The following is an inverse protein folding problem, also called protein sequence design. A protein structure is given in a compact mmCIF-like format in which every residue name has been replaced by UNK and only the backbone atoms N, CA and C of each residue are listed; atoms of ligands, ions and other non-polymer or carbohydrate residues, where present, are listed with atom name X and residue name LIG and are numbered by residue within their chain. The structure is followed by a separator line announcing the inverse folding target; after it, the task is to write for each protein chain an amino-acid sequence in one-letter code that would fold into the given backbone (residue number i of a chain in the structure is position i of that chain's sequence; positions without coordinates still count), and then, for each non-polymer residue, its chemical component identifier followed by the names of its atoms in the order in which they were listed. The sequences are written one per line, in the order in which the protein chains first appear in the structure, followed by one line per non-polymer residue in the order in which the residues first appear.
data_IF_258179156635
#
_entry.id   IF_258179156635
#
_cell.length_a   1.000
_cell.length_b   1.000
_cell.length_c   1.000
_cell.angle_alpha   90.00
_cell.angle_beta   90.00
_cell.angle_gamma   90.00
#
_symmetry.space_group_name_H-M   'P 1'
#
loop_
_entity.id
_entity.type
_entity.pdbx_description
1 polymer ?
#
# COMPACT_ATOMS: atom_id res chain seq x y z
N UNK A 1 87.09 -29.25 -10.61
CA UNK A 1 85.84 -28.92 -9.36
C UNK A 1 84.73 -28.30 -9.58
N UNK A 2 83.96 -29.06 -9.64
CA UNK A 2 82.74 -28.80 -10.57
C UNK A 2 81.46 -27.46 -9.57
N UNK A 3 81.41 -26.49 -9.94
CA UNK A 3 80.34 -25.68 -9.18
C UNK A 3 79.05 -25.93 -9.25
N UNK A 4 77.89 -26.12 -8.32
CA UNK A 4 76.94 -26.16 -8.60
C UNK A 4 75.78 -24.97 -8.12
N UNK A 5 75.12 -24.20 -9.35
CA UNK A 5 74.36 -23.28 -8.48
C UNK A 5 72.85 -23.97 -8.16
N UNK A 6 72.63 -23.04 -6.94
CA UNK A 6 71.08 -23.48 -6.96
C UNK A 6 70.05 -22.62 -7.38
N UNK A 7 69.46 -23.09 -7.88
CA UNK A 7 68.25 -21.88 -8.29
C UNK A 7 66.70 -21.74 -7.44
N UNK A 8 67.26 -20.98 -6.56
CA UNK A 8 66.02 -20.49 -5.91
C UNK A 8 64.57 -19.92 -6.30
N UNK A 9 63.47 -20.51 -7.14
CA UNK A 9 62.81 -20.15 -7.46
C UNK A 9 61.78 -19.51 -6.51
N UNK A 10 61.49 -18.27 -6.75
CA UNK A 10 60.13 -17.74 -5.44
C UNK A 10 58.79 -18.24 -6.66
N UNK A 11 58.30 -18.48 -5.90
CA UNK A 11 56.56 -18.97 -6.03
C UNK A 11 56.15 -17.50 -5.63
N UNK A 12 55.65 -16.60 -6.24
CA UNK A 12 54.91 -15.17 -6.08
C UNK A 12 53.39 -15.79 -5.59
N UNK A 13 53.01 -15.82 -5.13
CA UNK A 13 51.54 -16.67 -4.78
C UNK A 13 50.62 -15.23 -5.52
N UNK A 14 50.29 -15.01 -6.02
CA UNK A 14 48.92 -13.60 -6.34
C UNK A 14 47.83 -14.42 -5.76
N UNK A 15 47.28 -13.41 -4.53
CA UNK A 15 45.94 -14.01 -4.04
C UNK A 15 45.15 -12.82 -4.67
N UNK A 16 44.24 -12.93 -5.66
CA UNK A 16 43.37 -12.50 -6.08
C UNK A 16 42.32 -12.49 -5.39
N UNK A 17 42.11 -11.56 -4.63
CA UNK A 17 41.03 -10.52 -3.95
C UNK A 17 39.41 -10.51 -4.96
N UNK A 18 39.03 -11.34 -4.64
CA UNK A 18 37.42 -11.53 -5.48
C UNK A 18 36.85 -9.92 -4.44
N UNK A 19 36.95 -9.51 -4.14
CA UNK A 19 35.94 -8.00 -4.02
C UNK A 19 34.64 -8.52 -4.98
N UNK A 20 33.91 -9.39 -4.09
CA UNK A 20 32.20 -9.53 -4.72
C UNK A 20 31.50 -8.14 -4.57
N UNK A 21 31.59 -7.41 -5.45
CA UNK A 21 30.42 -5.83 -5.05
C UNK A 21 29.23 -6.85 -4.88
N UNK A 22 28.55 -6.86 -4.04
CA UNK A 22 26.95 -6.96 -3.87
C UNK A 22 26.80 -5.85 -4.65
N UNK A 23 26.08 -5.80 -5.89
CA UNK A 23 25.40 -5.14 -6.62
C UNK A 23 24.23 -5.17 -5.70
N UNK A 24 23.50 -3.59 -5.18
CA UNK A 24 22.59 -3.08 -4.60
C UNK A 24 21.38 -3.56 -5.65
N UNK A 25 20.63 -4.07 -5.04
CA UNK A 25 19.35 -4.39 -6.34
C UNK A 25 18.27 -4.03 -5.58
N UNK A 26 17.28 -2.84 -6.38
CA UNK A 26 16.14 -2.12 -5.36
C UNK A 26 15.04 -2.81 -5.66
N UNK A 27 14.29 -2.85 -5.15
CA UNK A 27 12.31 -3.64 -4.51
C UNK A 27 11.55 -2.61 -4.79
N UNK A 28 10.85 -2.48 -5.36
CA UNK A 28 9.70 -1.68 -5.78
C UNK A 28 8.29 -2.29 -5.27
N UNK A 29 7.79 -1.25 -5.14
CA UNK A 29 6.25 -1.90 -4.83
C UNK A 29 5.27 -0.54 -5.17
N UNK A 30 3.74 -0.93 -5.13
CA UNK A 30 2.95 -0.16 -5.54
C UNK A 30 1.77 -0.97 -5.11
N UNK A 31 1.13 -0.18 -3.93
CA UNK A 31 -0.75 -0.35 -3.40
C UNK A 31 -1.08 0.68 -4.35
N UNK A 32 -2.22 0.20 -4.62
CA UNK A 32 -2.51 0.58 -5.87
C UNK A 32 -4.78 -0.12 -5.43
N UNK A 33 -5.70 0.78 -5.16
CA UNK A 33 -7.42 0.56 -4.80
C UNK A 33 -7.58 1.18 -6.35
N UNK A 34 -8.27 0.35 -7.15
CA UNK A 34 -9.09 0.55 -8.55
C UNK A 34 -10.16 0.58 -9.15
N UNK A 35 -10.62 1.05 -8.00
CA UNK A 35 -12.18 1.76 -7.69
C UNK A 35 -13.04 0.99 -8.70
N UNK A 36 -13.59 -0.38 -8.27
CA UNK A 36 -14.15 -1.67 -9.34
C UNK A 36 -13.15 -2.13 -10.31
N UNK A 37 -12.17 -2.38 -10.77
CA UNK A 37 -11.41 -2.60 -11.75
C UNK A 37 -11.24 -1.40 -12.77
N UNK A 38 -11.28 -0.30 -12.32
CA UNK A 38 -11.15 1.14 -13.18
C UNK A 38 -12.74 1.37 -14.09
N UNK A 39 -13.64 0.54 -13.85
CA UNK A 39 -15.13 0.74 -14.51
C UNK A 39 -15.93 1.59 -14.27
N UNK A 40 -15.68 2.62 -13.22
CA UNK A 40 -16.09 3.68 -12.99
C UNK A 40 -15.67 4.67 -13.87
N UNK A 41 -14.63 4.99 -14.53
CA UNK A 41 -14.04 5.77 -15.45
C UNK A 41 -14.09 5.13 -17.09
N UNK A 42 -14.23 6.09 -17.77
CA UNK A 42 -13.68 5.73 -19.30
C UNK A 42 -12.75 5.35 -19.55
N UNK A 43 -11.96 4.01 -20.10
CA UNK A 43 -10.92 3.92 -20.20
C UNK A 43 -9.97 3.72 -18.95
N UNK A 44 -10.69 3.43 -17.49
CA UNK A 44 -9.98 3.27 -16.37
C UNK A 44 -9.61 1.87 -16.38
N UNK A 45 -9.71 1.12 -16.86
CA UNK A 45 -8.81 -0.38 -16.92
C UNK A 45 -7.56 -0.22 -17.64
N UNK A 46 -7.12 0.46 -18.94
CA UNK A 46 -5.74 0.35 -19.59
C UNK A 46 -5.00 1.41 -18.89
N UNK A 47 -5.38 2.42 -18.50
CA UNK A 47 -5.19 3.80 -17.42
C UNK A 47 -4.37 2.93 -16.45
N UNK A 48 -5.11 2.13 -15.69
CA UNK A 48 -4.34 0.96 -14.69
C UNK A 48 -3.47 0.45 -15.37
N UNK A 49 -3.55 -0.31 -16.29
CA UNK A 49 -2.14 -1.26 -16.81
C UNK A 49 -1.39 -0.11 -17.64
N UNK A 50 -1.48 1.11 -17.61
CA UNK A 50 -0.26 2.45 -18.67
C UNK A 50 0.33 2.44 -17.33
N UNK A 51 0.09 2.72 -16.61
CA UNK A 51 0.23 2.92 -14.59
C UNK A 51 1.59 2.26 -14.35
N UNK A 52 1.08 0.85 -14.22
CA UNK A 52 1.88 0.06 -13.94
C UNK A 52 2.92 -0.22 -15.10
N UNK A 53 2.46 -0.34 -16.22
CA UNK A 53 3.70 -0.97 -16.88
C UNK A 53 4.60 0.54 -17.39
N UNK A 54 4.36 1.70 -16.92
CA UNK A 54 5.17 2.82 -16.54
C UNK A 54 6.03 2.66 -15.54
N UNK A 55 5.79 2.70 -14.30
CA UNK A 55 6.26 2.20 -13.02
C UNK A 55 6.95 0.85 -12.75
N UNK A 56 6.43 -0.12 -13.36
CA UNK A 56 7.62 -1.25 -13.48
C UNK A 56 7.44 -2.06 -11.92
N UNK A 57 6.54 -1.70 -11.00
CA UNK A 57 7.32 -2.58 -9.64
C UNK A 57 7.73 -3.47 -9.60
N UNK A 58 7.94 -4.37 -8.72
CA UNK A 58 8.26 -5.32 -8.90
C UNK A 58 6.93 -6.40 -7.90
N UNK A 59 6.55 -5.74 -6.90
CA UNK A 59 5.21 -6.21 -6.21
C UNK A 59 4.28 -5.05 -6.37
N UNK A 60 2.48 -5.89 -6.65
CA UNK A 60 1.50 -4.48 -6.90
C UNK A 60 0.66 -5.21 -5.61
N UNK A 61 0.00 -4.57 -5.01
CA UNK A 61 -1.12 -4.76 -4.33
C UNK A 61 -2.06 -3.86 -4.72
N UNK A 62 -3.38 -4.83 -4.77
CA UNK A 62 -4.53 -4.14 -5.82
C UNK A 62 -5.91 -4.82 -4.04
N UNK A 63 -6.87 -3.65 -4.17
CA UNK A 63 -8.04 -3.45 -4.03
C UNK A 63 -8.87 -3.09 -4.64
N UNK A 64 -10.20 -3.54 -4.52
CA UNK A 64 -11.39 -3.79 -5.25
C UNK A 64 -11.16 -4.20 -6.61
N UNK A 65 -10.65 -5.68 -6.29
CA UNK A 65 -10.91 -6.80 -7.90
C UNK A 65 -12.07 -7.71 -7.57
N UNK A 66 -13.37 -6.91 -8.35
CA UNK A 66 -14.20 -7.74 -8.47
C UNK A 66 -14.89 -8.82 -9.41
N UNK A 67 -13.88 -9.64 -10.46
CA UNK A 67 -14.16 -10.27 -11.39
C UNK A 67 -15.20 -10.15 -11.86
N UNK A 68 -15.51 -9.29 -12.37
CA UNK A 68 -16.86 -8.34 -13.00
C UNK A 68 -16.80 -8.90 -14.31
N UNK A 69 -18.14 -9.59 -14.98
CA UNK A 69 -18.99 -10.27 -15.67
C UNK A 69 -18.20 -11.82 -16.36
N UNK A 70 -17.93 -12.43 -14.74
CA UNK A 70 -17.44 -13.71 -14.59
C UNK A 70 -16.03 -13.91 -15.02
N UNK A 71 -15.10 -13.04 -15.66
CA UNK A 71 -13.74 -12.91 -16.03
C UNK A 71 -12.71 -12.40 -14.47
N UNK A 72 -11.68 -13.25 -14.44
CA UNK A 72 -10.78 -13.04 -13.71
C UNK A 72 -9.67 -11.94 -14.07
N UNK A 73 -9.97 -10.80 -13.15
CA UNK A 73 -9.04 -9.41 -13.07
C UNK A 73 -7.62 -9.73 -13.20
N UNK A 74 -6.98 -10.51 -12.53
CA UNK A 74 -5.71 -10.45 -12.25
C UNK A 74 -5.18 -11.24 -13.65
N UNK A 75 -5.98 -12.05 -14.62
CA UNK A 75 -5.56 -12.57 -15.53
C UNK A 75 -5.50 -11.48 -16.55
N UNK A 76 -6.50 -10.49 -16.83
CA UNK A 76 -6.79 -9.99 -17.50
C UNK A 76 -5.98 -8.77 -18.01
N UNK A 77 -5.50 -8.51 -16.24
CA UNK A 77 -4.72 -7.01 -16.44
C UNK A 77 -3.23 -7.89 -16.70
N UNK A 78 -2.72 -8.66 -16.19
CA UNK A 78 -1.23 -9.65 -16.29
C UNK A 78 -1.47 -9.54 -18.06
N UNK A 79 -2.12 -9.77 -18.92
CA UNK A 79 -2.21 -10.08 -20.20
C UNK A 79 -2.09 -8.73 -20.83
N UNK A 80 -2.64 -7.82 -20.32
CA UNK A 80 -2.76 -6.43 -20.90
C UNK A 80 -1.35 -5.91 -20.43
N UNK A 81 -0.85 -6.08 -19.67
CA UNK A 81 0.26 -5.51 -19.35
C UNK A 81 1.42 -6.35 -20.10
N UNK A 82 1.45 -7.98 -20.60
CA UNK A 82 1.98 -8.34 -20.96
C UNK A 82 2.29 -7.47 -23.16
N UNK A 83 0.99 -7.53 -23.23
CA UNK A 83 0.81 -6.54 -24.60
C UNK A 83 1.53 -5.02 -24.69
N UNK A 84 2.03 -5.00 -22.95
CA UNK A 84 3.01 -3.43 -23.19
C UNK A 84 4.49 -3.87 -22.91
N UNK A 85 4.19 -5.06 -22.89
CA UNK A 85 6.10 -6.01 -22.88
C UNK A 85 6.29 -5.78 -21.76
N UNK A 86 5.61 -6.17 -20.74
CA UNK A 86 5.80 -6.36 -19.20
C UNK A 86 4.54 -7.34 -18.50
N UNK A 87 5.99 -8.52 -18.18
CA UNK A 87 5.98 -10.00 -17.90
C UNK A 87 5.36 -9.39 -16.40
N UNK A 88 4.26 -10.45 -15.74
CA UNK A 88 4.24 -10.33 -14.43
C UNK A 88 3.35 -11.71 -14.19
N UNK A 89 3.57 -12.13 -12.90
CA UNK A 89 2.74 -13.37 -11.97
C UNK A 89 1.33 -12.97 -11.19
N UNK A 90 0.49 -13.84 -11.69
CA UNK A 90 -0.82 -13.69 -10.49
C UNK A 90 -1.37 -14.54 -10.31
N UNK A 91 -2.22 -14.65 -9.54
CA UNK A 91 -3.31 -16.34 -9.27
C UNK A 91 -4.57 -15.27 -8.83
N UNK A 92 -5.34 -16.55 -8.81
CA UNK A 92 -6.91 -16.24 -8.64
C UNK A 92 -6.94 -15.58 -7.40
N UNK A 93 -7.97 -14.34 -7.34
CA UNK A 93 -8.46 -13.54 -5.92
C UNK A 93 -9.66 -12.92 -5.98
N UNK A 94 -10.11 -12.41 -4.85
CA UNK A 94 -11.32 -11.72 -5.42
C UNK A 94 -11.18 -10.58 -4.36
N UNK A 95 -11.81 -9.02 -4.06
CA UNK A 95 -12.07 -7.68 -3.88
C UNK A 95 -10.62 -7.04 -3.56
N UNK A 96 -9.27 -8.10 -3.32
CA UNK A 96 -7.77 -7.50 -3.83
C UNK A 96 -7.42 -8.58 -4.21
N UNK A 97 -5.80 -8.04 -4.54
CA UNK A 97 -5.38 -8.65 -5.79
C UNK A 97 -3.44 -8.90 -5.94
N UNK A 98 -2.66 -9.39 -6.22
CA UNK A 98 -1.52 -9.63 -6.29
C UNK A 98 -0.96 -9.65 -7.29
N UNK A 99 0.09 -8.75 -7.92
CA UNK A 99 1.09 -9.31 -9.05
C UNK A 99 2.60 -9.06 -8.72
N UNK A 100 2.89 -9.58 -9.31
CA UNK A 100 4.36 -10.20 -9.25
C UNK A 100 5.42 -10.37 -10.29
N UNK A 101 6.89 -9.71 -10.55
CA UNK A 101 7.72 -9.67 -11.70
C UNK A 101 8.26 -11.54 -11.72
N UNK A 102 7.79 -11.41 -10.32
CA UNK A 102 8.76 -13.18 -9.72
C UNK A 102 8.07 -14.06 -9.78
N UNK A 103 8.77 -15.41 -10.06
CA UNK A 103 7.81 -16.56 -10.71
C UNK A 103 6.65 -16.27 -8.65
N UNK A 104 5.38 -16.40 -8.35
CA UNK A 104 5.18 -16.93 -7.58
C UNK A 104 5.16 -18.78 -7.30
N UNK A 105 5.64 -18.77 -5.85
CA UNK A 105 6.01 -20.05 -5.57
C UNK A 105 5.00 -21.27 -4.76
N UNK A 106 3.96 -19.76 -3.86
CA UNK A 106 3.43 -20.27 -3.16
C UNK A 106 1.85 -19.20 -2.99
N UNK A 107 0.61 -19.37 -2.96
CA UNK A 107 -0.42 -18.64 -2.17
C UNK A 107 -0.99 -18.77 -1.10
N UNK A 108 -2.15 -18.12 -0.38
CA UNK A 108 -2.63 -18.02 0.19
C UNK A 108 -3.62 -17.25 0.70
N UNK A 109 -5.12 -17.85 1.33
CA UNK A 109 -6.36 -16.66 1.45
C UNK A 109 -5.96 -16.62 3.02
N UNK A 110 -5.50 -15.42 3.66
CA UNK A 110 -5.31 -15.52 4.98
C UNK A 110 -6.54 -14.76 6.18
N UNK A 111 -7.47 -13.62 4.70
CA UNK A 111 -8.74 -13.28 5.65
C UNK A 111 -9.69 -13.68 4.18
N UNK A 112 -10.82 -14.35 4.19
CA UNK A 112 -11.55 -14.90 3.44
C UNK A 112 -12.37 -13.69 3.03
N UNK A 113 -13.02 -12.99 2.11
CA UNK A 113 -14.42 -12.77 2.22
C UNK A 113 -15.51 -12.88 2.60
N UNK A 114 -16.36 -11.73 3.47
CA UNK A 114 -17.21 -12.30 4.62
C UNK A 114 -18.60 -11.35 4.21
N UNK A 115 -19.52 -11.43 3.29
CA UNK A 115 -20.65 -10.52 3.25
C UNK A 115 -20.06 -9.24 2.58
N UNK A 116 -19.02 -9.28 1.51
CA UNK A 116 -18.32 -8.35 0.80
C UNK A 116 -17.50 -7.08 1.78
N UNK A 117 -17.08 -8.17 2.94
CA UNK A 117 -16.41 -7.06 3.84
C UNK A 117 -15.23 -7.39 4.33
N UNK A 118 -14.39 -7.01 3.33
CA UNK A 118 -12.99 -6.94 3.02
C UNK A 118 -11.82 -8.52 3.09
N UNK A 119 -10.97 -8.64 2.26
CA UNK A 119 -9.84 -9.69 2.28
C UNK A 119 -8.62 -9.70 2.47
N UNK A 120 -7.70 -10.43 2.71
CA UNK A 120 -6.34 -10.23 2.73
C UNK A 120 -5.82 -11.97 2.07
N UNK A 121 -4.98 -11.61 1.11
CA UNK A 121 -4.17 -12.93 0.34
C UNK A 121 -2.67 -12.62 0.65
N UNK A 122 -1.95 -13.64 0.47
CA UNK A 122 -0.89 -13.51 0.66
C UNK A 122 -0.11 -14.19 -0.79
N UNK A 123 1.27 -13.90 -1.45
CA UNK A 123 1.46 -14.73 -2.19
C UNK A 123 3.14 -14.95 -1.38
N UNK A 124 4.34 -15.67 -1.94
CA UNK A 124 5.48 -16.05 -1.67
C UNK A 124 6.06 -16.30 -2.95
N UNK A 125 7.68 -15.09 -2.75
CA UNK A 125 8.36 -15.35 -3.80
C UNK A 125 9.77 -15.47 -3.68
N UNK A 126 10.75 -15.02 -4.76
CA UNK A 126 12.12 -15.43 -4.41
C UNK A 126 12.36 -13.83 -5.39
N UNK A 127 13.10 -13.17 -4.60
CA UNK A 127 13.93 -11.96 -5.27
C UNK A 127 15.50 -12.07 -4.82
N UNK A 128 16.61 -12.71 -5.63
CA UNK A 128 17.78 -13.02 -5.75
C UNK A 128 17.59 -14.05 -4.52
N UNK A 129 18.02 -14.08 -3.59
CA UNK A 129 18.62 -15.05 -2.74
C UNK A 129 17.25 -14.68 -1.59
N UNK A 130 16.91 -13.89 -1.51
CA UNK A 130 15.60 -13.82 -0.36
C UNK A 130 14.01 -13.75 -0.89
N UNK A 131 13.67 -14.79 0.20
CA UNK A 131 11.97 -15.51 0.10
C UNK A 131 11.41 -13.87 0.59
N UNK A 132 10.35 -13.26 -0.53
CA UNK A 132 8.84 -12.44 -0.01
C UNK A 132 8.48 -13.24 0.38
N UNK A 133 7.27 -12.92 1.34
CA UNK A 133 5.89 -12.89 1.67
C UNK A 133 4.95 -11.53 1.63
N UNK A 134 4.41 -11.72 0.38
CA UNK A 134 3.40 -10.46 -0.01
C UNK A 134 2.20 -10.30 0.48
N UNK A 135 1.51 -9.35 1.18
CA UNK A 135 -0.12 -9.56 1.23
C UNK A 135 -0.62 -8.34 0.48
N UNK A 136 -1.69 -8.26 0.12
CA UNK A 136 -2.68 -7.48 -0.29
C UNK A 136 -3.70 -7.46 0.47
N UNK A 137 -4.59 -6.42 0.62
CA UNK A 137 -5.37 -6.36 1.66
C UNK A 137 -6.45 -5.52 1.12
N UNK A 138 -7.86 -5.32 1.37
CA UNK A 138 -8.98 -4.73 1.05
C UNK A 138 -9.73 -4.44 2.46
N UNK A 139 -10.00 -3.37 3.21
CA UNK A 139 -10.19 -4.08 4.68
C UNK A 139 -11.46 -3.52 4.17
N UNK A 140 -12.57 -4.03 5.65
CA UNK A 140 -13.81 -3.97 5.59
C UNK A 140 -14.55 -1.88 5.45
N UNK A 141 -15.25 -1.64 4.88
CA UNK A 141 -15.38 -0.19 4.65
C UNK A 141 -16.71 -0.09 5.45
N UNK A 142 -17.41 -0.76 6.33
CA UNK A 142 -18.76 -0.44 7.17
C UNK A 142 -17.95 -0.06 8.79
N UNK A 143 -18.98 0.41 9.78
CA UNK A 143 -18.42 1.26 11.03
C UNK A 143 -17.11 1.99 10.79
N UNK A 144 -17.38 2.88 9.58
CA UNK A 144 -16.10 3.88 9.20
C UNK A 144 -16.23 5.05 10.35
N UNK A 145 -15.97 5.19 11.35
CA UNK A 145 -15.86 6.31 12.39
C UNK A 145 -15.51 7.29 12.09
N UNK A 146 -14.45 7.65 11.58
CA UNK A 146 -13.75 8.62 10.95
C UNK A 146 -14.50 9.60 10.16
N UNK A 147 -15.69 9.11 9.38
CA UNK A 147 -16.91 9.92 9.09
C UNK A 147 -17.61 10.19 10.12
N UNK A 148 -17.87 9.18 11.16
CA UNK A 148 -18.71 10.23 12.43
C UNK A 148 -18.64 10.82 12.80
N UNK A 149 -16.93 11.13 12.95
CA UNK A 149 -15.78 12.54 13.72
C UNK A 149 -16.12 13.50 12.69
N UNK A 150 -16.27 13.48 11.30
CA UNK A 150 -16.75 14.09 10.89
C UNK A 150 -18.39 15.11 10.22
N UNK A 151 -19.28 13.94 11.39
CA UNK A 151 -20.54 14.45 11.60
C UNK A 151 -21.40 13.81 10.38
N UNK A 152 -21.14 12.22 10.13
CA UNK A 152 -21.98 11.49 9.42
C UNK A 152 -21.49 10.21 9.57
N UNK A 153 -22.70 9.59 9.16
CA UNK A 153 -22.94 7.85 9.87
C UNK A 153 -21.66 7.35 8.92
N UNK A 154 -21.45 6.72 9.59
CA UNK A 154 -20.03 5.30 9.33
C UNK A 154 -20.75 4.09 8.59
N UNK A 155 -21.81 4.07 8.31
CA UNK A 155 -22.35 2.84 7.38
C UNK A 155 -23.04 3.00 6.32
N UNK A 156 -23.95 4.62 6.34
CA UNK A 156 -24.55 5.09 5.01
C UNK A 156 -24.44 6.39 4.65
N UNK A 157 -23.38 7.10 5.51
CA UNK A 157 -23.08 8.55 5.20
C UNK A 157 -24.16 9.57 5.19
N UNK A 158 -25.02 9.29 5.68
CA UNK A 158 -26.28 10.85 6.46
C UNK A 158 -25.50 11.28 7.23
N UNK A 159 -26.15 12.86 6.73
CA UNK A 159 -25.12 13.58 8.14
C UNK A 159 -25.89 13.06 9.46
N UNK A 160 -25.41 13.15 10.41
CA UNK A 160 -24.86 13.45 11.77
C UNK A 160 -25.93 14.79 12.23
N UNK A 161 -26.66 14.54 13.18
CA UNK A 161 -26.98 15.88 14.24
C UNK A 161 -25.77 16.82 14.90
N UNK A 162 -24.56 15.96 14.68
CA UNK A 162 -23.44 16.84 15.61
C UNK A 162 -22.35 15.00 15.49
N UNK A 163 -21.22 15.78 15.35
CA UNK A 163 -19.80 15.01 15.36
C UNK A 163 -19.35 14.28 16.43
N UNK A 164 -18.84 12.96 16.13
CA UNK A 164 -18.17 12.04 17.23
C UNK A 164 -17.40 12.84 17.77
N UNK A 165 -16.83 13.14 18.68
CA UNK A 165 -15.96 13.61 19.83
C UNK A 165 -14.89 13.09 21.02
N UNK A 166 -16.19 11.71 20.98
CA UNK A 166 -15.48 10.64 22.30
C UNK A 166 -15.08 9.92 21.65
N UNK A 167 -13.99 9.85 22.03
CA UNK A 167 -12.66 8.59 21.68
C UNK A 167 -12.95 7.34 22.27
N UNK A 168 -13.32 7.25 23.26
CA UNK A 168 -13.72 6.05 23.84
C UNK A 168 -14.87 5.36 22.82
N UNK A 169 -15.93 6.23 22.64
CA UNK A 169 -17.19 5.79 21.74
C UNK A 169 -16.17 5.30 20.33
N UNK A 170 -15.94 6.56 19.44
CA UNK A 170 -15.04 6.10 18.18
C UNK A 170 -14.38 4.66 18.39
N UNK A 171 -13.54 4.44 19.31
CA UNK A 171 -12.64 2.91 19.33
C UNK A 171 -14.16 2.06 19.32
N UNK A 172 -14.92 1.73 20.21
CA UNK A 172 -16.17 1.32 20.70
C UNK A 172 -16.85 1.09 19.29
N UNK A 173 -17.07 1.48 18.33
CA UNK A 173 -17.68 1.77 17.19
C UNK A 173 -16.98 0.97 15.88
N UNK A 174 -15.33 1.88 16.05
CA UNK A 174 -15.15 1.11 14.96
C UNK A 174 -14.41 0.05 15.11
N UNK A 175 -14.55 -0.84 16.41
CA UNK A 175 -14.11 -2.36 16.55
C UNK A 175 -15.55 -2.88 16.49
N UNK A 176 -16.58 -2.94 15.83
CA UNK A 176 -17.61 -3.28 15.22
C UNK A 176 -17.42 -4.28 13.64
N UNK A 177 -16.45 -3.04 13.13
CA UNK A 177 -15.94 -3.38 11.73
C UNK A 177 -15.27 -4.97 11.62
N UNK A 178 -14.86 -5.33 10.83
CA UNK A 178 -13.47 -6.32 10.59
C UNK A 178 -12.09 -6.51 10.61
N UNK A 179 -12.43 -4.93 10.85
CA UNK A 179 -11.02 -4.49 10.06
C UNK A 179 -9.73 -4.94 11.40
N UNK A 180 -9.82 -5.09 12.34
CA UNK A 180 -8.99 -5.49 13.35
C UNK A 180 -8.68 -6.67 13.37
N UNK A 181 -9.83 -7.66 12.92
CA UNK A 181 -9.96 -8.83 13.14
C UNK A 181 -9.19 -9.64 11.78
N UNK A 182 -9.61 -8.85 10.57
CA UNK A 182 -8.24 -9.52 9.22
C UNK A 182 -7.05 -9.08 9.65
N UNK A 183 -6.99 -7.60 10.51
CA UNK A 183 -5.34 -7.37 10.97
C UNK A 183 -4.49 -8.21 11.95
N UNK A 184 -5.39 -8.85 12.65
CA UNK A 184 -5.01 -10.30 13.59
C UNK A 184 -4.80 -11.27 13.21
N UNK A 185 -5.31 -11.31 11.97
CA UNK A 185 -5.32 -13.08 11.29
C UNK A 185 -4.42 -12.98 10.39
N UNK A 186 -3.57 -11.64 9.57
CA UNK A 186 -2.21 -11.65 9.00
C UNK A 186 -1.59 -11.24 10.01
N UNK A 187 -1.43 -10.61 11.38
CA UNK A 187 -0.23 -10.46 12.10
C UNK A 187 0.13 -12.40 12.68
N UNK A 188 -0.91 -12.87 13.24
CA UNK A 188 -0.95 -14.58 13.40
C UNK A 188 0.15 -15.36 12.34
N UNK A 189 -0.36 -15.02 10.87
CA UNK A 189 0.05 -15.63 9.75
C UNK A 189 1.95 -15.00 9.26
N UNK A 190 1.89 -14.19 9.01
CA UNK A 190 2.96 -13.04 9.38
C UNK A 190 4.38 -13.53 10.50
N UNK A 191 3.63 -13.91 11.58
CA UNK A 191 4.76 -14.08 12.38
C UNK A 191 5.31 -15.41 12.49
N UNK A 192 5.00 -16.53 11.52
CA UNK A 192 5.60 -17.44 10.92
C UNK A 192 6.49 -16.95 9.66
N UNK A 193 6.04 -16.01 8.74
CA UNK A 193 7.06 -15.90 8.04
C UNK A 193 8.47 -15.18 8.17
N UNK A 194 8.22 -14.42 9.91
CA UNK A 194 9.05 -13.86 10.41
C UNK A 194 10.10 -14.83 11.11
N UNK A 195 9.53 -15.79 11.70
CA UNK A 195 10.33 -17.19 12.21
C UNK A 195 11.28 -17.64 11.29
N UNK A 196 10.65 -17.69 9.71
CA UNK A 196 11.13 -18.04 9.03
C UNK A 196 12.40 -16.85 8.58
N UNK A 197 12.53 -16.16 8.44
CA UNK A 197 13.86 -14.96 8.25
C UNK A 197 13.07 -14.16 6.85
N UNK A 198 12.03 -14.24 6.78
CA UNK A 198 11.25 -14.05 4.96
C UNK A 198 11.09 -12.62 4.96
N UNK A 199 10.99 -11.29 4.31
CA UNK A 199 10.66 -10.17 3.89
C UNK A 199 9.83 -9.88 3.99
N UNK A 200 8.64 -9.08 4.59
CA UNK A 200 7.58 -9.31 4.66
C UNK A 200 6.30 -7.90 4.05
N UNK A 201 5.78 -8.05 3.61
CA UNK A 201 5.41 -6.86 3.08
C UNK A 201 3.97 -6.99 2.92
N UNK A 202 2.91 -5.76 3.64
CA UNK A 202 1.65 -6.14 3.59
C UNK A 202 1.27 -4.28 3.19
N UNK A 203 0.78 -4.36 2.18
CA UNK A 203 -0.22 -3.21 1.24
C UNK A 203 -1.89 -3.31 0.76
N UNK A 204 -2.26 -2.71 1.22
CA UNK A 204 -4.11 -2.36 0.77
C UNK A 204 -4.44 -1.21 1.05
N UNK A 205 -5.70 -0.96 0.52
CA UNK A 205 -6.80 0.08 1.29
C UNK A 205 -7.45 -0.56 2.90
N UNK A 206 -6.76 0.37 3.76
CA UNK A 206 -6.97 -0.07 5.08
C UNK A 206 -8.81 0.42 5.67
N UNK A 207 -9.36 0.91 4.51
CA UNK A 207 -10.41 1.67 4.87
C UNK A 207 -11.03 2.54 6.44
N UNK A 208 -9.32 2.65 7.30
CA UNK A 208 -8.80 3.17 8.28
C UNK A 208 -7.69 4.32 8.54
N UNK A 209 -8.14 5.42 8.84
CA UNK A 209 -6.84 6.16 8.68
C UNK A 209 -5.80 5.47 10.14
N UNK A 210 -4.45 6.60 10.16
CA UNK A 210 -3.29 5.87 11.03
C UNK A 210 -3.43 6.59 12.05
N UNK A 211 -3.24 5.75 13.13
CA UNK A 211 -2.62 6.17 14.32
C UNK A 211 -1.31 7.43 14.64
N UNK A 212 -0.62 7.76 13.43
CA UNK A 212 0.58 8.41 13.22
C UNK A 212 0.00 9.71 12.53
N UNK A 213 -1.27 9.61 11.89
CA UNK A 213 -1.81 10.47 11.66
C UNK A 213 -3.26 11.49 12.56
N UNK A 214 -3.29 11.05 12.99
CA UNK A 214 -4.90 11.73 13.97
C UNK A 214 -3.91 11.80 15.28
N UNK A 215 -3.11 12.87 15.16
CA UNK A 215 -2.12 13.39 16.59
C UNK A 215 -2.28 14.59 17.04
N UNK A 216 -1.98 15.12 17.91
CA UNK A 216 -1.99 16.37 18.53
C UNK A 216 -1.61 17.77 17.95
N UNK A 217 -0.61 17.09 16.83
CA UNK A 217 -0.78 18.25 15.94
C UNK A 217 -1.55 18.43 14.77
N UNK A 218 -2.48 17.35 14.27
CA UNK A 218 -3.16 17.37 13.25
C UNK A 218 -4.51 17.49 13.92
N UNK A 219 -5.13 17.53 15.07
CA UNK A 219 -6.48 16.78 15.26
C UNK A 219 -7.15 18.20 15.05
N UNK A 220 -6.97 19.81 14.59
CA UNK A 220 -7.41 20.37 14.01
C UNK A 220 -7.66 20.82 12.41
N UNK A 221 -7.02 19.45 11.60
CA UNK A 221 -7.20 19.72 10.91
C UNK A 221 -7.81 18.21 9.70
N UNK A 222 -8.41 18.32 8.54
CA UNK A 222 -9.18 17.80 8.08
C UNK A 222 -10.42 17.28 8.38
N UNK A 223 -10.94 17.79 9.05
CA UNK A 223 -12.44 18.26 10.04
C UNK A 223 -12.23 17.38 11.34
N UNK A 224 -10.82 16.93 12.34
CA UNK A 224 -10.30 15.89 13.02
C UNK A 224 -11.15 16.48 14.56
N UNK A 225 -12.02 17.77 14.67
CA UNK A 225 -12.61 18.21 15.60
C UNK A 225 -11.70 17.94 17.07
N UNK A 226 -10.69 18.03 16.83
CA UNK A 226 -9.89 18.09 18.44
C UNK A 226 -9.62 17.16 18.67
N UNK A 227 -10.07 15.78 18.02
CA UNK A 227 -9.50 14.75 18.78
C UNK A 227 -8.36 14.02 18.04
N UNK A 228 -8.12 13.23 19.00
CA UNK A 228 -6.82 12.39 18.30
C UNK A 228 -6.89 11.14 19.12
N UNK A 229 -6.88 10.00 17.73
CA UNK A 229 -7.27 8.84 17.80
C UNK A 229 -6.48 7.85 17.53
N UNK A 230 -5.84 6.78 18.52
CA UNK A 230 -4.95 5.46 18.30
C UNK A 230 -5.46 4.47 17.32
N UNK A 231 -5.96 4.65 15.71
CA UNK A 231 -7.01 3.91 15.15
C UNK A 231 -6.33 2.79 15.10
N UNK A 232 -7.13 1.79 15.63
CA UNK A 232 -6.53 0.06 15.95
C UNK A 232 -5.68 -0.69 15.03
N UNK A 233 -5.92 -0.54 13.85
CA UNK A 233 -5.42 -1.05 12.82
C UNK A 233 -4.21 -0.58 12.35
N UNK A 234 -3.54 0.12 12.30
CA UNK A 234 -2.12 0.60 12.40
C UNK A 234 -1.59 1.01 13.72
N UNK A 235 -2.28 0.80 14.65
CA UNK A 235 -1.77 0.66 16.14
C UNK A 235 -1.37 -1.14 16.38
N UNK A 236 -1.79 -1.94 15.98
CA UNK A 236 -1.79 -3.26 16.12
C UNK A 236 -0.35 -3.80 15.46
N UNK A 237 -0.67 -3.15 14.18
CA UNK A 237 0.52 -3.12 13.15
C UNK A 237 2.14 -3.10 13.98
N UNK A 238 1.95 -1.76 14.29
CA UNK A 238 2.83 -1.21 14.78
C UNK A 238 3.58 -1.45 15.89
N UNK A 239 2.48 -2.40 16.75
CA UNK A 239 3.17 -3.50 18.21
C UNK A 239 3.69 -4.38 17.96
N UNK A 240 2.94 -4.83 16.55
CA UNK A 240 3.84 -6.13 16.24
C UNK A 240 5.26 -6.05 15.55
N UNK A 241 5.57 -4.84 15.25
CA UNK A 241 6.72 -4.20 14.40
C UNK A 241 6.76 -3.65 13.41
N UNK A 242 5.91 -3.61 12.84
CA UNK A 242 5.67 -3.51 11.17
C UNK A 242 6.04 -1.91 11.25
N UNK A 243 6.37 -1.63 10.40
CA UNK A 243 6.66 0.12 10.00
C UNK A 243 6.06 0.47 8.70
N UNK A 244 5.14 1.74 8.97
CA UNK A 244 4.31 2.09 7.76
C UNK A 244 5.66 2.77 6.69
N UNK A 245 5.41 2.57 5.26
CA UNK A 245 7.01 3.20 5.04
C UNK A 245 6.12 4.61 4.45
N UNK A 246 5.75 5.10 4.44
CA UNK A 246 5.26 6.47 4.18
C UNK A 246 5.71 7.18 4.83
N UNK A 247 5.31 7.09 6.23
CA UNK A 247 5.38 7.69 7.89
C UNK A 247 6.91 7.37 8.22
N UNK A 248 7.83 6.27 8.16
CA UNK A 248 9.12 5.96 8.04
C UNK A 248 9.73 7.07 6.90
N UNK A 249 9.34 7.54 6.00
CA UNK A 249 10.20 8.16 5.15
C UNK A 249 9.78 9.73 5.27
N UNK A 250 8.58 10.19 5.42
CA UNK A 250 8.06 11.03 5.79
C UNK A 250 7.48 11.20 7.25
N UNK A 251 7.89 11.40 8.74
CA UNK A 251 7.31 11.37 9.85
C UNK A 251 6.70 12.14 10.59
N UNK A 252 6.43 13.59 9.77
CA UNK A 252 5.50 14.60 10.07
C UNK A 252 4.48 14.58 9.39
N UNK A 253 2.95 14.33 9.76
CA UNK A 253 1.55 14.63 8.77
C UNK A 253 1.27 16.15 9.06
N UNK A 254 2.22 16.73 9.53
CA UNK A 254 1.68 18.53 9.13
C UNK A 254 2.06 19.01 7.72
N UNK A 255 3.55 18.24 7.58
CA UNK A 255 4.28 19.15 6.26
C UNK A 255 3.47 17.79 5.31
N UNK A 256 3.44 16.37 5.37
CA UNK A 256 3.38 15.40 4.60
C UNK A 256 2.27 14.38 4.57
N UNK A 257 0.74 15.06 4.71
CA UNK A 257 -0.14 14.78 5.07
C UNK A 257 -0.53 12.98 4.47
N UNK A 258 -0.01 12.99 3.60
CA UNK A 258 0.02 11.93 2.17
C UNK A 258 -1.29 11.35 1.74
N UNK A 259 -2.08 12.09 2.09
CA UNK A 259 -4.01 11.75 1.96
C UNK A 259 -3.71 11.09 0.26
N UNK A 260 -4.39 9.80 0.33
CA UNK A 260 -5.05 8.67 -0.82
C UNK A 260 -6.12 9.30 -1.31
N UNK A 261 -7.32 9.63 0.01
CA UNK A 261 -8.48 9.37 -0.57
C UNK A 261 -9.16 10.85 0.15
N UNK A 262 -10.14 11.85 -0.45
CA UNK A 262 -10.21 11.16 -2.00
C UNK A 262 -9.64 12.06 -3.10
N UNK A 263 -9.48 10.78 -3.70
CA UNK A 263 -8.50 11.47 -5.35
C UNK A 263 -9.53 12.53 -5.82
N UNK A 264 -8.62 13.74 -6.65
CA UNK A 264 -9.37 14.37 -7.58
C UNK A 264 -9.40 13.44 -8.68
N UNK A 265 -10.17 13.49 -9.85
CA UNK A 265 -10.78 12.51 -11.00
C UNK A 265 -11.87 13.90 -11.81
N UNK A 266 -10.88 14.46 -13.51
CA UNK A 266 -11.57 15.43 -14.05
C UNK A 266 -12.38 14.39 -15.01
N UNK A 267 -12.65 13.31 -14.62
CA UNK A 267 -13.79 12.67 -15.09
C UNK A 267 -15.06 12.46 -15.17
N UNK A 268 -15.00 12.94 -13.91
CA UNK A 268 -16.26 13.20 -12.75
C UNK A 268 -16.82 14.28 -11.91
N UNK A 269 -17.88 14.76 -11.75
CA UNK A 269 -17.83 15.60 -10.68
C UNK A 269 -17.42 15.73 -9.46
N UNK A 270 -16.95 16.50 -8.65
CA UNK A 270 -16.84 16.35 -7.38
C UNK A 270 -17.69 15.44 -6.52
N UNK A 271 -19.37 16.41 -7.02
CA UNK A 271 -20.79 15.19 -6.06
C UNK A 271 -20.00 13.42 -6.64
N UNK A 272 -19.81 13.01 -7.31
CA UNK A 272 -19.21 11.53 -7.46
C UNK A 272 -18.30 11.33 -7.26
N UNK A 273 -17.53 11.61 -6.10
CA UNK A 273 -15.98 11.39 -5.56
C UNK A 273 -15.83 11.35 -3.85
N UNK A 274 -17.26 11.70 -3.41
CA UNK A 274 -17.24 12.54 -2.18
C UNK A 274 -18.46 11.52 -1.43
N UNK A 275 -18.33 11.22 -0.40
CA UNK A 275 -19.43 10.43 0.39
C UNK A 275 -19.74 12.00 1.27
N UNK A 276 -19.20 12.77 2.05
CA UNK A 276 -19.67 13.58 2.83
C UNK A 276 -19.33 15.09 2.57
N UNK A 277 -19.93 15.23 1.67
CA UNK A 277 -20.01 16.93 0.92
C UNK A 277 -19.32 18.00 1.55
N UNK A 278 -19.94 18.00 2.84
CA UNK A 278 -19.53 19.47 3.81
C UNK A 278 -18.18 19.18 4.46
N UNK A 279 -17.97 18.25 4.74
CA UNK A 279 -16.71 17.88 5.85
C UNK A 279 -15.41 17.58 4.29
N UNK A 280 -14.10 18.06 5.13
CA UNK A 280 -12.95 17.68 4.54
C UNK A 280 -12.65 16.23 5.19
N UNK A 281 -13.07 15.28 4.41
CA UNK A 281 -13.13 13.46 4.34
C UNK A 281 -11.54 13.10 4.17
N UNK A 282 -10.56 14.18 3.70
CA UNK A 282 -9.03 13.34 2.87
C UNK A 282 -8.84 13.08 4.33
N UNK A 283 -8.28 11.96 4.10
CA UNK A 283 -7.42 10.88 4.88
C UNK A 283 -6.35 9.96 4.16
N UNK A 284 -4.99 9.35 4.92
CA UNK A 284 -4.28 8.78 4.36
C UNK A 284 -4.99 7.02 4.54
N UNK A 285 -5.54 5.86 3.86
CA UNK A 285 -6.58 4.95 3.94
C UNK A 285 -5.78 3.95 3.54
N UNK A 286 -4.59 4.68 2.57
CA UNK A 286 -3.82 3.56 1.72
C UNK A 286 -2.84 3.29 1.88
N UNK A 287 -1.64 1.62 2.57
CA UNK A 287 -0.63 1.57 2.91
C UNK A 287 -0.16 0.69 2.49
N UNK A 288 1.54 0.95 2.56
CA UNK A 288 2.30 -0.11 2.23
C UNK A 288 3.50 -0.48 3.68
N UNK A 289 2.85 -1.02 4.40
CA UNK A 289 3.87 -1.80 5.62
C UNK A 289 4.44 -2.46 5.49
N UNK A 290 5.76 -2.76 6.20
CA UNK A 290 6.97 -3.77 5.94
C UNK A 290 7.37 -4.67 7.12
N UNK A 291 8.10 -5.30 7.64
CA UNK A 291 8.97 -6.14 8.53
C UNK A 291 10.31 -5.34 8.78
N UNK A 292 10.78 -4.66 9.12
CA UNK A 292 12.29 -4.39 9.39
C UNK A 292 13.09 -5.49 9.24
N UNK A 293 14.35 -5.78 8.07
CA UNK A 293 15.16 -7.09 8.10
C UNK A 293 16.26 -6.53 8.07
N UNK A 294 17.58 -7.35 8.41
CA UNK A 294 18.83 -6.91 8.06
C UNK A 294 18.99 -6.94 6.10
N UNK A 295 19.51 -6.35 5.76
CA UNK A 295 19.89 -5.91 3.86
C UNK A 295 17.99 -5.23 3.23
N UNK A 296 17.48 -5.01 4.05
CA UNK A 296 16.07 -4.46 3.78
C UNK A 296 16.04 -2.93 3.68
N UNK A 297 16.20 -1.77 3.40
CA UNK A 297 16.47 -0.37 3.37
C UNK A 297 15.27 0.35 2.86
N UNK A 298 13.98 0.99 3.37
CA UNK A 298 13.80 1.78 2.59
C UNK A 298 14.18 3.07 2.27
N UNK A 299 13.96 3.23 0.83
CA UNK A 299 15.33 4.01 0.12
C UNK A 299 13.96 5.44 -0.36
N UNK A 300 13.18 5.01 -1.27
CA UNK A 300 12.06 6.13 -1.01
C UNK A 300 10.48 5.68 -1.12
N UNK A 301 9.49 6.78 -0.88
CA UNK A 301 8.40 6.84 -0.87
C UNK A 301 7.34 7.92 -1.58
N UNK A 302 6.67 7.57 -2.26
CA UNK A 302 5.56 8.75 -3.19
C UNK A 302 4.19 7.92 -3.43
N UNK A 303 3.24 9.32 -3.65
CA UNK A 303 2.05 8.84 -3.60
C UNK A 303 1.72 9.18 -5.34
N UNK A 304 1.39 8.21 -5.88
CA UNK A 304 1.00 7.86 -7.32
C UNK A 304 -0.41 8.37 -7.25
N UNK A 305 -0.41 9.59 -8.72
CA UNK A 305 -1.98 9.90 -8.20
C UNK A 305 -1.41 11.77 -8.61
N UNK A 306 -2.90 12.22 -9.05
CA UNK A 306 -3.04 13.89 -9.26
C UNK A 306 -3.12 14.17 -7.71
N UNK A 307 -2.03 15.98 -8.08
CA UNK A 307 -1.74 16.54 -6.73
C UNK A 307 -2.94 17.24 -6.38
N UNK A 308 -4.43 17.16 -7.13
CA UNK A 308 -5.47 17.75 -6.91
C UNK A 308 -6.33 16.25 -5.57
N UNK A 309 -7.28 17.13 -4.95
CA UNK A 309 -8.13 16.25 -3.98
C UNK A 309 -9.65 16.72 -4.19
N UNK A 310 -10.54 16.12 -3.63
CA UNK A 310 -11.70 16.55 -3.29
C UNK A 310 -11.67 17.16 -1.65
N UNK A 311 -11.86 18.18 -1.32
CA UNK A 311 -12.29 18.95 -0.04
C UNK A 311 -13.40 19.24 0.00
N UNK A 312 -14.64 19.08 0.79
CA UNK A 312 -15.89 19.50 0.68
C UNK A 312 -16.94 19.90 -0.37
N UNK A 313 -16.39 18.90 -1.59
CA UNK A 313 -17.44 19.08 -2.56
C UNK A 313 -16.83 19.67 -4.08
N UNK A 314 -15.24 20.37 -3.19
CA UNK A 314 -14.34 20.91 -3.70
C UNK A 314 -12.85 20.58 -4.65
N UNK A 315 -13.28 20.65 -5.99
CA UNK A 315 -11.28 20.11 -6.15
C UNK A 315 -10.18 21.78 -5.74
N UNK A 316 -9.08 20.73 -4.76
CA UNK A 316 -8.29 21.37 -4.15
C UNK A 316 -6.87 20.84 -5.07
N UNK A 317 -5.91 22.05 -5.02
CA UNK A 317 -4.44 21.37 -5.16
C UNK A 317 -3.80 20.92 -3.38
N UNK A 318 -2.77 20.21 -3.56
CA UNK A 318 -2.64 19.81 -2.34
C UNK A 318 -1.36 20.73 -1.76
N UNK A 319 -1.32 21.49 -1.19
CA UNK A 319 -0.28 22.33 -0.43
C UNK A 319 0.66 21.83 0.45
N UNK A 320 0.63 20.50 1.01
CA UNK A 320 1.84 19.53 1.51
C UNK A 320 2.90 19.40 0.60
N UNK A 321 4.32 19.16 1.58
CA UNK A 321 5.22 18.51 0.62
C UNK A 321 5.54 17.48 0.13
N UNK A 322 4.89 16.41 -0.31
CA UNK A 322 4.31 15.16 -0.30
C UNK A 322 4.78 15.35 -1.74
N UNK A 323 5.53 13.66 -2.12
CA UNK A 323 6.70 13.91 -3.61
C UNK A 323 5.19 12.98 -3.78
N UNK A 324 5.15 13.76 -5.27
CA UNK A 324 3.67 13.30 -6.04
C UNK A 324 4.28 12.49 -7.84
N UNK A 325 4.05 11.06 -7.96
CA UNK A 325 4.03 11.02 -9.64
C UNK A 325 3.09 10.59 -9.52
N UNK A 326 3.18 12.20 -10.29
CA UNK A 326 1.47 12.11 -11.60
C UNK A 326 1.60 11.70 -12.87
N UNK A 327 -0.03 11.27 -12.91
CA UNK A 327 -0.68 10.53 -13.88
C UNK A 327 -0.04 10.55 -15.34
N UNK A 328 0.28 9.44 -16.40
CA UNK A 328 0.33 10.80 -17.66
C UNK A 328 -0.50 10.61 -18.60
N UNK A 329 -2.24 10.18 -17.98
CA UNK A 329 -3.24 10.63 -18.90
C UNK A 329 -4.32 10.20 -17.55
N UNK A 330 -5.52 10.39 -18.12
CA UNK A 330 -6.92 9.23 -17.65
C UNK A 330 -6.07 8.83 -15.77
N UNK A 331 -6.78 9.43 -14.77
CA UNK A 331 -6.45 8.82 -13.87
C UNK A 331 -7.86 7.92 -13.11
N UNK A 332 -7.38 6.32 -13.30
CA UNK A 332 -8.58 5.51 -13.01
C UNK A 332 -9.61 5.55 -11.83
N UNK A 333 -9.09 6.57 -10.60
CA UNK A 333 -9.88 5.93 -9.52
C UNK A 333 -10.38 7.15 -8.63
N UNK A 334 -10.31 6.59 -7.83
CA UNK A 334 -11.11 7.61 -6.45
C UNK A 334 -10.02 7.52 -5.11
N UNK A 335 -9.23 6.97 -5.55
CA UNK A 335 -7.97 6.80 -4.59
C UNK A 335 -6.63 7.11 -4.98
N UNK A 336 -5.66 7.93 -4.46
CA UNK A 336 -4.47 7.60 -4.68
C UNK A 336 -3.65 6.72 -4.70
N UNK A 337 -2.55 6.48 -5.42
CA UNK A 337 -1.87 4.83 -5.09
C UNK A 337 -0.07 5.10 -4.22
N UNK A 338 -0.14 4.19 -3.27
CA UNK A 338 1.55 4.19 -2.61
C UNK A 338 2.23 3.89 -3.46
N UNK A 339 3.29 4.06 -3.73
CA UNK A 339 4.75 4.15 -4.60
C UNK A 339 5.92 3.63 -3.39
N UNK A 340 6.66 2.84 -3.08
CA UNK A 340 7.86 2.76 -2.50
C UNK A 340 8.76 1.93 -3.00
N UNK A 341 10.36 2.16 -2.90
CA UNK A 341 11.50 1.71 -3.05
C UNK A 341 12.44 1.54 -1.96
N UNK A 342 12.57 0.09 -2.29
CA UNK A 342 13.67 -0.48 -1.04
C UNK A 342 15.04 -1.14 -1.33
N UNK A 343 15.66 -0.44 -1.10
CA UNK A 343 17.42 -1.43 -1.55
C UNK A 343 17.71 -2.30 -0.86
N UNK A 344 17.89 -3.47 -1.52
CA UNK A 344 19.07 -4.56 -1.00
C UNK A 344 19.99 -4.42 -0.89
N UNK A 345 20.80 -5.44 0.16
CA UNK A 345 22.25 -5.16 -0.17
C UNK A 345 22.22 -6.72 0.59
#
# INVERSE_FOLDING_TARGET
MKKRIIFLGCIMGIITLLSSCSSSQNLSMLQFNIWQEGSMIPGGFDAIADEIARLEPDFIMLSEVRNYRDTRFCDRIVNALKKRGKTYYSFYSYDSGLLSKHPITDSSTIFPIQDDHGTIYKMKTTVGKQVCAVYTAHLDYLNDTYYEVRGYDGNNWHKMDAPLTDVPTILERNNLSLRDDAIRAFIKDAQKEIEEGNWIFLGGDFNEPSHLDWIETTKDSADHHGVVVPWPVTTLLHEAGFKDSYREKYPNPVTHPGYTYPSDNLALPPSKITWTPDADERDRIDYIFYYPRKGLHLKDAAILGPKTSIRKSQRVTESGKDVFIEPLGVWPTDHKAVWVNFRMK
#
